data_IF_340790842612
#
_entry.id   IF_340790842612
#
_cell.length_a   1.000
_cell.length_b   1.000
_cell.length_c   1.000
_cell.angle_alpha   90.00
_cell.angle_beta   90.00
_cell.angle_gamma   90.00
#
_symmetry.space_group_name_H-M   'P 1'
#
loop_
_entity.id
_entity.type
_entity.pdbx_description
1 polymer ?
#
# COMPACT_ATOMS: atom_id res chain seq x y z
N UNK A 1 9.70 43.16 46.64
CA UNK A 1 7.85 43.13 46.93
C UNK A 1 7.71 42.15 45.95
N UNK A 2 7.08 40.77 46.26
CA UNK A 2 6.93 39.27 45.78
C UNK A 2 5.27 39.92 45.12
N UNK A 3 5.55 39.71 44.18
CA UNK A 3 4.71 39.22 42.85
C UNK A 3 4.25 38.12 43.17
N UNK A 4 2.29 38.37 44.21
CA UNK A 4 1.70 37.54 44.83
C UNK A 4 1.40 36.84 43.46
N UNK A 5 1.39 35.45 43.50
CA UNK A 5 0.70 34.64 42.44
C UNK A 5 -0.86 34.72 41.98
N UNK A 6 -0.64 35.85 40.98
CA UNK A 6 -2.09 35.68 40.49
C UNK A 6 -3.20 34.94 39.78
N UNK A 7 -2.71 33.41 40.37
CA UNK A 7 -3.98 32.35 39.77
C UNK A 7 -4.08 31.59 41.29
N UNK A 8 -4.87 31.18 41.53
CA UNK A 8 -4.98 30.06 42.44
C UNK A 8 -5.68 28.80 41.80
N UNK A 9 -6.16 27.73 42.65
CA UNK A 9 -6.10 26.40 42.18
C UNK A 9 -7.03 26.38 40.38
N UNK A 10 -8.46 26.49 40.62
CA UNK A 10 -8.78 26.23 39.28
C UNK A 10 -8.44 27.38 38.14
N UNK A 11 -7.88 28.09 38.44
CA UNK A 11 -7.43 29.38 37.27
C UNK A 11 -6.44 28.33 36.05
N UNK A 12 -5.55 27.79 37.69
CA UNK A 12 -4.28 27.32 36.93
C UNK A 12 -4.80 26.26 36.26
N UNK A 13 -6.12 24.86 36.57
CA UNK A 13 -5.92 23.91 36.34
C UNK A 13 -6.47 24.23 34.46
N UNK A 14 -7.58 25.27 34.73
CA UNK A 14 -7.91 25.67 32.87
C UNK A 14 -7.00 26.16 32.43
N UNK A 15 -5.86 26.84 32.88
CA UNK A 15 -4.32 27.49 32.08
C UNK A 15 -3.92 26.08 31.18
N UNK A 16 -3.81 25.43 31.84
CA UNK A 16 -3.13 23.56 31.72
C UNK A 16 -3.78 23.06 30.66
N UNK A 17 -5.38 22.89 31.32
CA UNK A 17 -6.62 22.12 30.24
C UNK A 17 -6.13 23.18 28.72
N UNK A 18 -6.18 24.41 28.60
CA UNK A 18 -6.03 25.23 27.47
C UNK A 18 -4.73 25.16 26.69
N UNK A 19 -3.81 24.79 27.54
CA UNK A 19 -2.47 24.75 26.80
C UNK A 19 -2.31 23.51 26.42
N UNK A 20 -2.89 22.44 26.76
CA UNK A 20 -3.25 20.90 27.06
C UNK A 20 -4.01 20.94 24.85
N UNK A 21 -5.23 21.47 25.03
CA UNK A 21 -6.07 21.44 23.65
C UNK A 21 -5.25 22.14 22.90
N UNK A 22 -4.21 22.49 22.81
CA UNK A 22 -3.41 23.31 21.56
C UNK A 22 -3.42 24.69 21.78
N UNK A 23 -3.61 25.88 22.26
CA UNK A 23 -4.06 27.43 22.72
C UNK A 23 -2.46 27.44 23.05
N UNK A 24 -1.90 28.72 22.15
CA UNK A 24 -0.80 29.34 22.65
C UNK A 24 -0.67 30.33 23.76
N UNK A 25 0.54 30.37 24.84
CA UNK A 25 0.29 30.91 25.62
C UNK A 25 0.18 32.60 25.58
N UNK A 26 0.54 33.22 24.66
CA UNK A 26 -0.13 34.49 24.18
C UNK A 26 -1.86 34.68 24.00
N UNK A 27 -2.32 33.69 23.74
CA UNK A 27 -3.83 33.43 23.85
C UNK A 27 -3.99 33.37 25.13
N UNK A 28 -3.37 32.42 25.91
CA UNK A 28 -4.16 31.98 26.91
C UNK A 28 -3.46 33.27 28.09
N UNK A 29 -3.02 34.04 28.01
CA UNK A 29 -2.74 35.29 28.83
C UNK A 29 -3.45 36.38 28.21
N UNK A 30 -4.04 36.22 27.12
CA UNK A 30 -5.41 37.42 26.35
C UNK A 30 -6.34 37.12 27.31
N UNK A 31 -6.85 35.70 27.21
CA UNK A 31 -7.53 35.25 27.75
C UNK A 31 -7.93 35.81 29.70
N UNK A 32 -6.91 35.43 30.06
CA UNK A 32 -6.55 35.85 31.61
C UNK A 32 -5.97 37.52 31.50
N UNK A 33 -6.14 37.56 30.69
CA UNK A 33 -5.90 39.60 30.66
C UNK A 33 -4.68 39.55 31.77
N UNK A 34 -3.22 39.00 31.41
CA UNK A 34 -1.91 38.93 32.08
C UNK A 34 -0.45 38.88 30.92
N UNK A 35 0.51 38.52 31.20
CA UNK A 35 1.34 38.40 30.59
C UNK A 35 1.74 36.91 30.51
N UNK A 36 2.36 36.47 29.57
CA UNK A 36 2.49 35.09 28.75
C UNK A 36 3.80 34.46 29.86
N UNK A 37 4.45 35.38 30.23
CA UNK A 37 5.50 34.81 31.02
C UNK A 37 4.35 34.67 33.04
N UNK A 38 3.76 34.79 33.25
CA UNK A 38 2.96 34.12 34.17
C UNK A 38 2.04 32.81 33.67
N UNK A 39 1.78 32.65 32.83
CA UNK A 39 0.91 31.64 32.13
C UNK A 39 2.59 30.64 32.45
N UNK A 40 3.94 30.93 31.46
CA UNK A 40 4.36 30.30 31.59
C UNK A 40 5.38 29.71 33.15
N UNK A 41 4.95 30.27 34.22
CA UNK A 41 5.32 29.99 35.15
C UNK A 41 4.43 29.00 36.08
N UNK A 42 3.17 29.32 35.39
CA UNK A 42 2.14 28.62 35.66
C UNK A 42 1.89 26.97 35.66
N UNK A 43 2.52 26.77 34.31
CA UNK A 43 2.93 25.71 33.19
C UNK A 43 3.96 24.89 33.84
N UNK A 44 4.94 25.33 34.26
CA UNK A 44 6.43 25.18 34.76
C UNK A 44 6.40 24.51 36.39
N UNK A 45 5.14 25.30 37.24
CA UNK A 45 5.39 24.54 38.32
C UNK A 45 4.08 23.39 38.27
N UNK A 46 3.40 23.64 37.15
CA UNK A 46 2.50 22.15 37.30
C UNK A 46 3.12 21.03 36.09
N UNK A 47 4.47 21.45 36.19
CA UNK A 47 5.13 20.02 35.49
C UNK A 47 4.82 19.83 34.20
N UNK A 48 3.97 21.02 33.22
CA UNK A 48 3.90 20.80 31.77
C UNK A 48 5.24 21.17 31.03
N UNK A 49 5.36 20.36 29.97
CA UNK A 49 6.86 20.46 28.91
C UNK A 49 5.90 21.96 28.36
N UNK A 50 6.93 22.75 28.06
CA UNK A 50 6.81 23.60 27.45
C UNK A 50 7.22 23.79 25.39
N UNK A 51 6.18 23.90 25.14
CA UNK A 51 6.38 23.20 23.53
C UNK A 51 7.48 24.65 22.98
N UNK A 52 8.36 24.30 22.47
CA UNK A 52 8.62 25.36 21.16
C UNK A 52 7.91 25.58 20.35
N UNK A 53 7.66 26.84 19.26
CA UNK A 53 7.15 27.39 18.15
C UNK A 53 6.79 25.77 17.27
N UNK A 54 8.03 25.36 16.98
CA UNK A 54 8.68 24.12 16.20
C UNK A 54 7.64 22.96 16.43
N UNK A 55 7.26 22.74 17.99
CA UNK A 55 7.16 21.38 18.25
C UNK A 55 5.94 21.82 18.18
N UNK A 56 5.30 23.25 18.51
CA UNK A 56 3.41 23.17 18.53
C UNK A 56 2.82 23.12 17.09
N UNK A 57 3.62 23.53 15.89
CA UNK A 57 3.17 23.67 14.74
C UNK A 57 4.03 22.45 14.15
N UNK A 58 4.42 20.82 14.75
CA UNK A 58 4.63 19.32 13.64
C UNK A 58 3.05 19.37 13.83
N UNK A 59 3.11 18.93 12.57
CA UNK A 59 2.19 18.17 11.91
C UNK A 59 2.01 16.96 12.47
N UNK A 60 2.68 16.14 12.78
CA UNK A 60 2.33 15.24 13.58
C UNK A 60 3.91 15.00 14.36
N UNK A 61 3.31 13.72 15.53
CA UNK A 61 4.77 13.40 16.69
C UNK A 61 5.89 12.65 15.69
N UNK A 62 7.52 12.83 16.39
CA UNK A 62 7.92 11.74 15.62
C UNK A 62 8.11 10.22 15.59
N UNK A 63 6.98 9.43 16.62
CA UNK A 63 6.57 8.20 17.16
C UNK A 63 5.16 8.09 16.35
N UNK A 64 4.67 8.78 15.51
CA UNK A 64 3.30 8.76 15.04
C UNK A 64 3.26 7.06 14.28
N UNK A 65 4.36 6.29 14.22
CA UNK A 65 4.40 5.00 13.37
C UNK A 65 4.78 3.91 14.40
N UNK A 66 4.50 4.15 15.98
CA UNK A 66 5.57 3.19 16.34
C UNK A 66 4.68 2.13 16.61
N UNK A 67 3.45 2.52 16.71
CA UNK A 67 2.46 1.29 16.97
C UNK A 67 1.94 0.12 15.46
N UNK A 68 2.95 -0.05 15.81
CA UNK A 68 2.74 -1.41 14.16
C UNK A 68 2.00 -2.68 14.41
N UNK A 69 1.27 -2.96 15.63
CA UNK A 69 -0.25 -3.55 15.68
C UNK A 69 -0.70 -3.02 14.95
N UNK A 70 -1.01 -1.71 14.42
CA UNK A 70 -2.02 -0.81 14.08
C UNK A 70 -2.36 -1.12 12.18
N UNK A 71 -3.46 -1.69 11.80
CA UNK A 71 -3.75 -1.92 10.43
C UNK A 71 -3.26 -0.58 9.86
N UNK A 72 -3.99 0.14 10.03
CA UNK A 72 -3.45 1.59 9.21
C UNK A 72 -2.21 2.55 9.35
N UNK A 73 -1.06 1.82 10.44
CA UNK A 73 0.09 1.88 10.72
C UNK A 73 0.72 1.19 9.35
N UNK A 74 0.69 0.05 9.30
CA UNK A 74 1.02 -0.96 8.75
C UNK A 74 0.00 -0.49 6.80
N UNK A 75 -0.29 -0.55 6.80
CA UNK A 75 -0.48 0.06 5.24
C UNK A 75 -0.05 1.32 4.81
N UNK A 76 0.11 2.17 5.63
CA UNK A 76 0.78 3.54 5.34
C UNK A 76 2.76 3.12 5.45
N UNK A 77 2.65 2.59 5.75
CA UNK A 77 3.97 2.10 6.05
C UNK A 77 4.37 1.32 4.75
N UNK A 78 3.68 0.34 4.46
CA UNK A 78 3.84 -0.31 2.99
C UNK A 78 3.87 0.23 2.10
N UNK A 79 3.02 1.31 2.16
CA UNK A 79 2.90 2.75 0.94
C UNK A 79 4.21 3.33 1.06
N UNK A 80 4.82 4.19 2.36
CA UNK A 80 5.78 4.73 2.29
C UNK A 80 7.53 3.41 2.08
N UNK A 81 7.02 2.64 2.24
CA UNK A 81 8.08 1.45 1.90
C UNK A 81 8.39 1.47 0.24
N UNK A 82 7.33 2.11 -0.64
CA UNK A 82 7.32 1.43 -1.60
C UNK A 82 7.56 3.21 -2.56
N UNK A 83 6.35 4.12 -2.12
CA UNK A 83 7.10 5.26 -2.84
C UNK A 83 6.92 6.02 -2.13
N UNK A 84 7.09 6.04 -1.32
CA UNK A 84 7.56 7.21 0.16
C UNK A 84 8.98 7.56 0.15
N UNK A 85 9.23 8.86 0.61
CA UNK A 85 10.91 9.40 0.56
C UNK A 85 10.66 9.92 1.46
N UNK A 86 11.77 9.73 2.43
CA UNK A 86 12.62 10.61 3.28
C UNK A 86 14.01 11.29 2.91
N UNK A 87 13.65 12.44 3.30
CA UNK A 87 14.81 13.12 3.06
C UNK A 87 15.37 14.15 3.89
N UNK A 88 16.44 14.49 5.20
CA UNK A 88 16.71 14.80 6.11
C UNK A 88 15.51 14.66 7.15
N UNK A 89 14.94 15.83 7.62
CA UNK A 89 13.49 15.87 8.65
C UNK A 89 12.30 15.45 7.87
N UNK A 90 12.41 15.10 6.55
CA UNK A 90 11.14 15.56 5.51
C UNK A 90 10.46 14.11 5.09
N UNK A 91 9.42 13.92 5.61
CA UNK A 91 8.54 12.54 4.68
C UNK A 91 8.25 13.56 3.93
N UNK A 92 7.89 12.66 2.75
CA UNK A 92 7.16 12.95 1.62
C UNK A 92 6.47 11.50 0.78
N UNK A 93 5.17 11.84 0.34
CA UNK A 93 4.46 11.42 -0.53
C UNK A 93 3.48 12.00 -1.59
N UNK A 94 3.99 11.46 -2.76
CA UNK A 94 3.52 11.80 -3.85
C UNK A 94 3.14 10.93 -4.88
N UNK A 95 1.87 11.30 -5.12
CA UNK A 95 0.99 10.62 -6.21
C UNK A 95 0.21 10.94 -7.48
N UNK A 96 -0.01 10.30 -8.62
CA UNK A 96 -1.11 10.98 -9.20
C UNK A 96 -2.86 11.15 -8.92
N UNK A 97 -3.25 10.20 -7.69
CA UNK A 97 -4.06 9.73 -7.69
C UNK A 97 -4.20 10.94 -6.14
N UNK A 98 -5.23 12.05 -6.72
CA UNK A 98 -5.73 12.74 -5.51
C UNK A 98 -5.71 12.45 -3.99
N UNK A 99 -7.14 11.26 -4.01
CA UNK A 99 -7.60 11.31 -2.91
C UNK A 99 -6.83 10.69 -2.10
N UNK A 100 -6.11 9.38 -2.71
CA UNK A 100 -5.21 8.63 -2.17
C UNK A 100 -4.35 9.30 -1.26
N UNK A 101 -3.88 10.14 -1.64
CA UNK A 101 -2.55 11.53 -1.42
C UNK A 101 -3.46 12.28 0.29
N UNK A 102 -4.66 12.59 -0.43
CA UNK A 102 -5.52 13.00 0.32
C UNK A 102 -5.76 12.01 1.80
N UNK A 103 -5.85 11.46 1.39
CA UNK A 103 -6.13 9.91 2.59
C UNK A 103 -5.41 10.10 3.79
N UNK A 104 -4.00 9.98 2.93
CA UNK A 104 -2.78 9.78 3.52
C UNK A 104 -2.33 11.44 4.48
N UNK A 105 -2.39 12.54 3.49
CA UNK A 105 -2.72 13.73 4.96
C UNK A 105 -3.72 13.94 5.96
N UNK A 106 -5.03 13.27 5.58
CA UNK A 106 -6.01 13.49 6.50
C UNK A 106 -5.63 12.27 7.48
N UNK A 107 -5.17 11.25 7.62
CA UNK A 107 -4.31 10.32 8.30
C UNK A 107 -3.39 10.78 9.31
N UNK A 108 -2.76 11.25 8.72
CA UNK A 108 -1.84 12.00 9.40
C UNK A 108 -1.89 13.29 10.01
N UNK A 109 -2.72 14.15 9.39
CA UNK A 109 -2.83 15.50 10.16
C UNK A 109 -3.89 16.32 9.07
N UNK A 110 -5.15 16.54 9.04
CA UNK A 110 -5.92 17.22 8.12
C UNK A 110 -5.29 19.11 7.95
N UNK A 111 -4.56 19.60 8.61
CA UNK A 111 -4.14 20.65 8.81
C UNK A 111 -3.05 20.79 7.63
N UNK A 112 -1.98 19.47 7.54
CA UNK A 112 -1.10 19.92 6.60
C UNK A 112 -1.74 20.07 5.05
N UNK A 113 -0.86 20.69 4.88
CA UNK A 113 -0.60 21.01 3.00
C UNK A 113 -0.95 20.27 1.91
N UNK A 114 -1.73 20.23 1.23
CA UNK A 114 -1.70 19.37 -0.14
C UNK A 114 -1.27 20.23 -1.52
N UNK A 115 0.35 19.91 -1.32
CA UNK A 115 0.95 20.71 -2.84
C UNK A 115 0.22 19.83 -3.71
N UNK A 116 0.55 20.82 -5.29
CA UNK A 116 0.27 20.09 -6.68
C UNK A 116 0.71 20.60 -7.46
N UNK A 117 1.62 19.75 -8.29
CA UNK A 117 2.74 20.14 -9.65
C UNK A 117 2.16 19.61 -11.10
N UNK A 118 2.04 20.69 -11.63
CA UNK A 118 1.60 20.49 -12.82
C UNK A 118 3.02 20.94 -13.71
N UNK A 119 3.30 19.27 -14.31
CA UNK A 119 4.51 19.47 -14.92
C UNK A 119 3.84 19.79 -16.32
N UNK A 120 4.87 20.37 -17.00
CA UNK A 120 4.85 20.91 -19.05
C UNK A 120 4.46 18.98 -19.27
N UNK A 121 4.80 18.40 -19.07
CA UNK A 121 4.60 16.91 -19.71
C UNK A 121 4.17 16.03 -18.86
N UNK A 122 3.55 15.01 -18.57
CA UNK A 122 3.37 13.92 -17.74
C UNK A 122 1.57 14.46 -16.88
N UNK A 123 0.98 13.93 -15.96
CA UNK A 123 0.26 13.88 -15.19
C UNK A 123 0.72 14.90 -13.99
N UNK A 124 -1.10 15.79 -13.52
CA UNK A 124 -0.74 16.05 -12.15
C UNK A 124 -0.25 15.43 -11.07
N UNK A 125 0.47 15.99 -10.27
CA UNK A 125 0.91 15.47 -8.98
C UNK A 125 0.41 15.61 -7.76
N UNK A 126 -0.02 15.19 -6.72
CA UNK A 126 -0.22 15.38 -5.14
C UNK A 126 0.77 15.18 -4.19
N UNK A 127 1.12 16.16 -3.46
CA UNK A 127 2.51 15.80 -2.71
C UNK A 127 1.53 16.95 -1.27
N UNK A 128 1.98 15.10 -0.35
CA UNK A 128 1.93 15.89 0.84
C UNK A 128 3.57 15.38 1.27
N UNK A 129 3.62 16.85 2.59
CA UNK A 129 5.23 16.46 2.45
C UNK A 129 5.20 17.28 3.95
N UNK A 130 5.48 16.70 4.99
CA UNK A 130 5.89 17.46 6.44
C UNK A 130 7.08 16.99 6.80
N UNK A 131 7.59 18.14 7.88
CA UNK A 131 8.99 18.34 8.55
C UNK A 131 8.96 17.64 9.95
N UNK A 132 9.27 16.61 10.14
CA UNK A 132 8.98 15.96 11.60
C UNK A 132 10.47 15.93 12.30
N UNK A 133 11.30 16.52 12.95
CA UNK A 133 12.63 15.98 13.77
C UNK A 133 12.20 14.83 14.30
N UNK A 134 13.36 13.50 14.01
CA UNK A 134 13.34 12.32 14.88
C UNK A 134 12.23 11.58 14.11
N UNK A 135 11.71 11.66 12.56
CA UNK A 135 10.80 10.70 11.64
C UNK A 135 11.57 9.98 10.93
N UNK A 136 13.05 10.30 10.79
CA UNK A 136 14.06 9.56 10.07
C UNK A 136 14.45 8.04 10.93
N UNK A 137 14.78 8.51 12.33
CA UNK A 137 15.24 7.74 13.45
C UNK A 137 13.67 6.48 13.62
N UNK A 138 12.80 6.98 13.57
CA UNK A 138 11.68 6.38 13.74
C UNK A 138 11.05 5.50 12.21
N UNK A 139 11.55 5.86 11.05
CA UNK A 139 11.21 4.93 10.25
C UNK A 139 11.73 4.32 9.66
N UNK A 140 13.69 4.18 10.27
CA UNK A 140 14.74 3.27 10.31
C UNK A 140 14.74 2.30 10.74
N UNK A 141 13.89 1.78 12.29
CA UNK A 141 13.34 0.79 12.47
C UNK A 141 12.68 -0.29 11.99
N UNK A 142 11.57 0.90 10.91
CA UNK A 142 11.22 -0.35 9.79
C UNK A 142 11.86 -0.49 8.58
N UNK A 143 13.20 -0.24 8.79
CA UNK A 143 13.95 -0.21 7.15
C UNK A 143 13.59 0.77 6.23
N UNK A 144 12.70 1.65 6.19
CA UNK A 144 12.66 2.25 5.47
C UNK A 144 13.81 3.82 5.57
N UNK A 145 14.75 3.51 4.52
CA UNK A 145 15.85 4.89 4.64
C UNK A 145 16.23 5.88 3.31
N UNK A 146 16.61 6.66 3.67
CA UNK A 146 16.60 7.45 2.06
C UNK A 146 17.05 6.57 1.10
N UNK A 147 16.94 6.65 0.11
CA UNK A 147 17.20 6.09 -1.20
C UNK A 147 17.07 4.76 -0.99
N UNK A 148 16.24 4.07 -0.21
CA UNK A 148 16.02 2.36 -0.12
C UNK A 148 15.31 2.03 -1.44
N UNK A 149 15.23 2.39 -2.45
CA UNK A 149 14.64 1.45 -3.78
C UNK A 149 15.71 0.65 -3.94
N UNK A 150 17.06 0.04 -4.05
CA UNK A 150 17.93 -0.70 -4.21
C UNK A 150 18.20 -1.28 -3.03
N UNK A 151 17.88 -0.99 -1.71
CA UNK A 151 18.26 -1.49 -0.22
C UNK A 151 17.50 -2.14 0.55
N UNK A 152 16.00 -1.50 0.09
CA UNK A 152 14.57 -1.81 1.05
C UNK A 152 15.27 -3.03 1.46
N UNK A 153 15.14 -3.68 3.27
CA UNK A 153 14.47 -5.08 3.84
C UNK A 153 14.01 -4.65 5.14
N UNK A 154 12.90 -5.27 4.79
CA UNK A 154 11.87 -4.92 6.08
C UNK A 154 12.14 -5.73 7.47
N UNK A 155 12.34 -5.13 8.05
CA UNK A 155 12.67 -5.28 9.64
C UNK A 155 11.75 -5.68 10.65
N UNK A 156 9.94 -5.56 10.51
CA UNK A 156 9.25 -6.50 11.23
C UNK A 156 7.99 -7.29 10.58
N UNK A 157 7.42 -8.09 11.28
CA UNK A 157 6.83 -9.38 10.49
C UNK A 157 5.99 -8.95 9.23
N UNK A 158 5.78 -9.27 8.10
CA UNK A 158 5.10 -8.90 7.29
C UNK A 158 3.26 -8.95 7.32
N UNK A 159 2.69 -8.23 7.24
CA UNK A 159 0.97 -8.33 7.46
C UNK A 159 0.41 -8.29 6.02
N UNK A 160 -1.02 -8.90 5.60
CA UNK A 160 -1.78 -8.23 4.40
C UNK A 160 -2.00 -6.84 4.37
N UNK A 161 -2.08 -5.89 5.82
CA UNK A 161 -2.06 -4.51 5.42
C UNK A 161 -0.98 -3.88 5.19
N UNK A 162 -0.09 -4.42 5.85
CA UNK A 162 1.64 -3.87 5.12
C UNK A 162 1.77 -4.14 3.08
N UNK A 163 1.55 -5.74 2.80
CA UNK A 163 1.45 -5.61 1.79
C UNK A 163 0.46 -5.37 0.82
N UNK A 164 -1.00 -4.89 1.17
CA UNK A 164 -1.85 -3.93 0.81
C UNK A 164 -0.92 -2.83 0.50
N UNK A 165 -0.40 -1.96 1.06
CA UNK A 165 0.02 -0.81 1.06
C UNK A 165 1.45 -0.93 0.00
N UNK A 166 2.45 -1.64 0.16
CA UNK A 166 3.03 -1.99 -1.15
C UNK A 166 2.95 -2.33 -2.62
N UNK A 167 1.56 -3.00 -2.25
CA UNK A 167 1.09 -3.23 -3.52
C UNK A 167 0.42 -1.97 -4.31
N UNK A 168 -0.12 -1.29 -3.33
CA UNK A 168 -1.08 -0.09 -3.76
C UNK A 168 0.13 1.07 -4.73
N UNK A 169 1.31 1.35 -4.09
CA UNK A 169 2.25 1.74 -4.55
C UNK A 169 3.13 1.08 -5.68
N UNK A 170 4.13 0.12 -5.32
CA UNK A 170 4.76 -0.64 -6.37
C UNK A 170 3.95 -1.95 -7.07
N UNK A 171 2.64 -2.14 -6.76
CA UNK A 171 2.38 -2.59 -7.28
C UNK A 171 1.24 -2.73 -9.04
N UNK A 172 1.53 -3.70 -10.01
CA UNK A 172 1.36 -3.41 -10.64
C UNK A 172 0.03 -4.50 -11.42
N UNK A 173 -1.51 -3.88 -12.14
CA UNK A 173 -2.09 -4.47 -12.69
C UNK A 173 -2.55 -4.20 -13.54
N UNK A 174 -2.08 -5.44 -15.02
CA UNK A 174 -1.73 -5.07 -16.45
C UNK A 174 -2.74 -6.04 -17.12
N UNK A 175 -3.65 -5.37 -17.46
CA UNK A 175 -4.54 -5.95 -18.62
C UNK A 175 -4.08 -5.80 -20.50
N UNK A 176 -3.53 -6.64 -21.26
CA UNK A 176 -3.35 -6.36 -22.14
C UNK A 176 -4.41 -6.38 -23.53
N UNK A 177 -4.22 -5.71 -24.49
CA UNK A 177 -5.27 -4.84 -25.24
C UNK A 177 -5.71 -6.14 -26.01
N UNK A 178 -5.58 -7.13 -26.17
CA UNK A 178 -6.40 -8.44 -26.47
C UNK A 178 -6.86 -9.32 -25.50
N UNK A 179 -6.56 -8.97 -23.99
CA UNK A 179 -6.97 -9.30 -23.15
C UNK A 179 -6.29 -10.83 -22.94
N UNK A 180 -5.12 -11.20 -23.36
CA UNK A 180 -4.42 -12.57 -24.08
C UNK A 180 -3.36 -12.61 -22.77
N UNK A 181 -3.39 -11.66 -21.57
CA UNK A 181 -2.37 -11.72 -20.28
C UNK A 181 -3.16 -10.60 -19.81
N UNK A 182 -2.90 -11.51 -18.08
CA UNK A 182 -3.25 -10.69 -17.01
C UNK A 182 -1.61 -10.50 -16.39
N UNK A 183 -1.23 -9.61 -15.81
CA UNK A 183 -0.28 -9.65 -14.95
C UNK A 183 -0.56 -8.97 -13.63
N UNK A 184 -0.53 -9.89 -12.73
CA UNK A 184 -0.74 -9.12 -11.43
C UNK A 184 1.06 -9.34 -10.76
N UNK A 185 1.78 -8.31 -10.43
CA UNK A 185 3.10 -8.52 -10.00
C UNK A 185 3.20 -7.05 -9.08
N UNK A 186 4.33 -7.02 -7.68
CA UNK A 186 4.62 -5.90 -7.08
C UNK A 186 6.16 -5.72 -7.56
N UNK A 187 6.76 -4.88 -7.79
CA UNK A 187 8.40 -4.53 -8.74
C UNK A 187 8.84 -3.51 -7.13
N UNK A 188 10.14 -4.05 -7.32
CA UNK A 188 11.08 -3.19 -6.38
C UNK A 188 12.87 -3.31 -7.16
N UNK A 189 13.38 -2.70 -6.47
CA UNK A 189 14.64 -2.51 -6.86
C UNK A 189 15.51 -3.60 -5.88
N UNK A 190 14.74 -4.01 -4.78
CA UNK A 190 15.58 -4.63 -3.85
C UNK A 190 14.69 -6.07 -3.70
N UNK A 191 15.81 -6.96 -4.29
CA UNK A 191 15.55 -8.32 -4.16
C UNK A 191 15.09 -8.97 -2.82
N UNK A 192 15.74 -8.60 -1.97
CA UNK A 192 15.69 -9.18 -0.61
C UNK A 192 14.62 -8.58 -0.19
N UNK A 193 13.88 -7.49 -0.06
CA UNK A 193 12.37 -7.40 0.03
C UNK A 193 11.62 -8.09 -0.31
N UNK A 194 11.45 -8.16 -1.44
CA UNK A 194 10.88 -9.20 -2.84
C UNK A 194 10.33 -10.69 -2.08
N UNK A 195 12.03 -11.14 -1.86
CA UNK A 195 12.29 -12.33 -0.83
C UNK A 195 11.39 -12.48 0.27
N UNK A 196 11.17 -11.50 0.79
CA UNK A 196 10.63 -11.37 2.04
C UNK A 196 8.84 -11.08 1.72
N UNK A 197 8.51 -10.70 1.37
CA UNK A 197 7.19 -10.69 0.71
C UNK A 197 6.63 -11.94 -0.25
N UNK A 198 7.66 -12.47 -1.21
CA UNK A 198 6.95 -13.87 -1.38
C UNK A 198 7.08 -15.20 -0.52
N UNK A 199 7.90 -15.24 1.16
CA UNK A 199 7.38 -15.96 2.12
C UNK A 199 6.61 -15.49 2.58
N UNK A 200 5.96 -14.33 2.72
CA UNK A 200 4.38 -13.71 3.20
C UNK A 200 3.58 -14.69 2.24
N UNK A 201 3.68 -14.17 1.07
CA UNK A 201 2.45 -14.53 -0.19
C UNK A 201 2.44 -16.63 0.46
N UNK A 202 3.76 -16.84 0.12
CA UNK A 202 3.75 -18.36 0.32
C UNK A 202 3.30 -18.84 1.72
N UNK A 203 3.48 -18.64 2.68
CA UNK A 203 2.57 -18.86 4.23
C UNK A 203 0.49 -18.69 3.87
N UNK A 204 0.59 -17.38 2.91
CA UNK A 204 -1.01 -17.32 2.81
C UNK A 204 -1.10 -18.58 1.75
N UNK A 205 -0.57 -19.58 1.24
CA UNK A 205 -0.96 -20.47 -0.03
C UNK A 205 -0.95 -19.88 -1.44
N UNK A 206 -0.03 -18.97 -1.54
CA UNK A 206 -0.01 -17.91 -2.78
C UNK A 206 1.09 -17.95 -3.71
N UNK A 207 0.88 -18.75 -5.16
CA UNK A 207 2.23 -19.23 -5.33
C UNK A 207 2.77 -17.76 -6.23
N UNK A 208 4.33 -17.41 -6.08
CA UNK A 208 4.69 -16.61 -6.69
C UNK A 208 5.58 -16.46 -6.90
N UNK A 209 6.43 -16.03 -8.43
CA UNK A 209 7.31 -16.08 -8.59
C UNK A 209 8.34 -15.03 -8.60
N UNK A 210 9.67 -15.00 -8.31
CA UNK A 210 10.42 -14.02 -8.32
C UNK A 210 11.29 -14.04 -10.06
N UNK A 211 10.75 -12.56 -10.63
CA UNK A 211 11.70 -12.70 -12.34
C UNK A 211 12.48 -11.07 -12.08
N UNK A 212 13.62 -10.90 -12.80
CA UNK A 212 14.24 -9.56 -13.14
C UNK A 212 14.69 -9.01 -14.64
N UNK A 213 14.37 -7.97 -14.58
CA UNK A 213 14.56 -7.27 -15.56
C UNK A 213 15.46 -6.48 -15.48
N UNK A 214 16.52 -7.37 -16.32
CA UNK A 214 18.27 -7.08 -16.36
C UNK A 214 18.71 -6.39 -17.89
N UNK A 215 17.77 -6.30 -18.88
CA UNK A 215 18.12 -5.45 -20.36
C UNK A 215 17.51 -4.14 -19.90
N UNK A 216 18.70 -2.97 -20.09
CA UNK A 216 18.76 -1.89 -20.80
C UNK A 216 18.40 -0.96 -19.29
N UNK A 217 18.29 -1.46 -17.87
CA UNK A 217 18.32 -0.75 -17.37
C UNK A 217 19.90 -0.16 -16.16
N UNK A 218 20.07 0.75 -15.76
CA UNK A 218 21.22 1.38 -14.93
C UNK A 218 21.14 0.32 -13.39
N UNK A 219 19.58 0.32 -12.64
CA UNK A 219 19.65 -0.44 -11.63
C UNK A 219 18.85 -1.90 -11.55
N UNK A 220 18.83 -2.83 -11.63
CA UNK A 220 18.23 -3.77 -11.64
C UNK A 220 16.61 -3.32 -10.51
N UNK A 221 15.43 -4.66 -11.45
CA UNK A 221 14.59 -4.21 -11.25
C UNK A 221 13.69 -5.82 -11.20
N UNK A 222 13.34 -5.72 -10.22
CA UNK A 222 12.75 -7.59 -9.35
C UNK A 222 11.48 -7.18 -9.78
N UNK A 223 10.16 -8.19 -9.52
CA UNK A 223 8.99 -8.25 -9.85
C UNK A 223 8.55 -9.87 -9.31
N UNK A 224 7.73 -9.84 -8.04
CA UNK A 224 6.94 -10.90 -8.12
C UNK A 224 5.37 -10.84 -8.86
N UNK A 225 5.70 -11.93 -9.83
CA UNK A 225 4.22 -12.36 -10.39
C UNK A 225 3.41 -13.16 -9.75
N UNK A 226 2.21 -13.68 -9.99
CA UNK A 226 1.37 -14.19 -9.73
C UNK A 226 0.62 -14.49 -11.01
N UNK A 227 0.75 -16.25 -11.39
CA UNK A 227 0.31 -16.69 -12.56
C UNK A 227 -1.19 -17.22 -12.70
N UNK A 228 -1.59 -17.75 -12.06
CA UNK A 228 -2.80 -18.53 -12.04
C UNK A 228 -4.11 -17.66 -11.43
N UNK A 229 -5.19 -17.84 -11.89
CA UNK A 229 -6.34 -17.72 -11.44
C UNK A 229 -6.81 -17.41 -9.69
N UNK A 230 -6.77 -18.64 -9.18
CA UNK A 230 -6.96 -19.08 -8.31
C UNK A 230 -5.80 -18.17 -6.62
N UNK A 231 -4.81 -18.28 -6.65
CA UNK A 231 -3.35 -17.56 -6.68
C UNK A 231 -4.44 -15.75 -6.44
N UNK A 232 -4.49 -15.43 -7.76
CA UNK A 232 -4.94 -13.98 -7.51
C UNK A 232 -5.95 -13.77 -6.95
N UNK A 233 -6.99 -14.43 -6.79
CA UNK A 233 -8.12 -14.89 -6.10
C UNK A 233 -7.96 -14.39 -4.38
N UNK A 234 -7.41 -15.64 -4.12
CA UNK A 234 -6.74 -15.82 -2.52
C UNK A 234 -5.84 -14.34 -2.41
N UNK A 235 -5.32 -13.94 -3.23
CA UNK A 235 -4.58 -12.13 -2.85
C UNK A 235 -5.69 -11.20 -2.83
N UNK A 236 -6.58 -11.41 -3.95
CA UNK A 236 -7.61 -9.82 -3.76
C UNK A 236 -8.47 -9.87 -2.24
N UNK A 237 -8.98 -11.54 -2.06
CA UNK A 237 -9.24 -11.16 -0.82
C UNK A 237 -8.43 -11.32 0.73
N UNK A 238 -6.94 -11.91 0.30
CA UNK A 238 -6.03 -11.49 1.27
C UNK A 238 -6.06 -9.88 1.64
N UNK A 239 -5.93 -8.80 0.36
CA UNK A 239 -5.59 -7.60 0.39
C UNK A 239 -6.89 -6.46 0.73
N UNK A 240 -8.05 -7.18 0.14
CA UNK A 240 -8.83 -6.06 -0.46
C UNK A 240 -10.07 -6.50 0.89
N UNK A 241 -10.18 -7.36 1.47
CA UNK A 241 -11.50 -7.76 1.98
C UNK A 241 -12.02 -6.63 3.45
N UNK A 242 -10.90 -6.79 3.97
CA UNK A 242 -10.59 -5.75 5.52
C UNK A 242 -10.29 -4.48 5.29
N UNK A 243 -10.18 -3.79 3.54
CA UNK A 243 -9.30 -2.94 3.78
C UNK A 243 -10.07 -1.57 4.25
N UNK A 244 -9.69 -0.82 5.03
CA UNK A 244 -10.64 0.80 5.26
C UNK A 244 -9.13 1.83 4.24
N UNK A 245 -8.11 1.34 3.97
CA UNK A 245 -7.29 2.09 2.87
C UNK A 245 -7.00 1.34 1.60
N UNK A 246 -6.88 2.05 0.65
CA UNK A 246 -6.32 1.35 -0.80
C UNK A 246 -6.45 2.44 -1.83
N UNK A 247 -5.61 2.17 -2.90
CA UNK A 247 -5.67 2.85 -3.98
C UNK A 247 -7.05 2.25 -5.34
N UNK A 248 -8.60 2.64 -5.24
CA UNK A 248 -9.25 2.07 -5.36
C UNK A 248 -9.41 1.91 -7.25
N UNK A 249 -8.55 2.77 -7.53
CA UNK A 249 -8.67 2.81 -8.76
C UNK A 249 -7.47 0.94 -9.23
N UNK A 250 -6.43 0.91 -8.34
CA UNK A 250 -5.82 -0.30 -8.79
C UNK A 250 -6.96 -1.55 -7.98
N UNK A 251 -7.21 -1.05 -7.14
CA UNK A 251 -8.32 -2.71 -6.78
C UNK A 251 -9.72 -3.01 -7.96
N UNK A 252 -9.95 -1.82 -8.12
CA UNK A 252 -11.51 -1.92 -9.43
C UNK A 252 -10.72 -2.49 -10.45
N UNK A 253 -9.66 -2.18 -10.81
CA UNK A 253 -8.53 -2.85 -11.99
C UNK A 253 -8.34 -4.12 -11.63
N UNK A 254 -8.05 -4.88 -10.53
CA UNK A 254 -7.99 -5.89 -10.00
C UNK A 254 -9.32 -6.45 -10.16
N UNK A 255 -10.62 -6.24 -9.52
CA UNK A 255 -11.71 -6.93 -9.44
C UNK A 255 -11.98 -7.20 -10.75
N UNK A 256 -11.84 -6.36 -11.59
CA UNK A 256 -12.32 -6.22 -12.99
C UNK A 256 -11.55 -7.71 -13.56
N UNK A 257 -10.74 -7.85 -13.57
CA UNK A 257 -9.64 -8.77 -14.20
C UNK A 257 -9.99 -9.82 -13.76
N UNK A 258 -10.56 -10.25 -12.74
CA UNK A 258 -10.64 -11.51 -11.60
C UNK A 258 -11.92 -11.69 -12.44
N UNK A 259 -13.11 -11.06 -12.67
CA UNK A 259 -14.38 -11.76 -13.13
C UNK A 259 -13.94 -11.26 -14.80
N UNK A 260 -13.27 -11.34 -15.44
CA UNK A 260 -13.47 -11.70 -16.78
C UNK A 260 -12.27 -12.84 -17.22
N UNK A 261 -11.32 -13.29 -15.82
CA UNK A 261 -10.78 -14.17 -16.28
C UNK A 261 -11.66 -15.19 -15.52
N UNK A 262 -12.43 -15.19 -14.35
CA UNK A 262 -13.48 -16.70 -14.45
C UNK A 262 -14.25 -16.54 -15.76
N UNK A 263 -14.90 -15.51 -16.47
CA UNK A 263 -15.06 -15.77 -17.57
C UNK A 263 -14.88 -16.64 -19.05
N UNK A 264 -13.91 -15.96 -18.67
CA UNK A 264 -12.34 -16.70 -20.08
C UNK A 264 -12.11 -17.97 -19.65
N UNK A 265 -12.53 -18.69 -18.37
CA UNK A 265 -12.03 -20.21 -17.73
C UNK A 265 -13.28 -20.91 -18.34
N UNK A 266 -14.29 -19.99 -17.70
CA UNK A 266 -15.79 -20.59 -17.68
C UNK A 266 -15.64 -21.09 -19.97
N UNK A 267 -15.12 -20.10 -20.50
CA UNK A 267 -15.19 -20.59 -21.98
C UNK A 267 -14.35 -21.60 -22.09
N UNK A 268 -13.39 -21.41 -21.77
CA UNK A 268 -12.28 -22.64 -22.07
C UNK A 268 -12.66 -24.35 -21.72
N UNK A 269 -13.94 -24.21 -20.71
CA UNK A 269 -14.39 -25.28 -20.50
C UNK A 269 -14.58 -26.54 -21.65
N UNK A 270 -14.62 -27.66 -21.67
CA UNK A 270 -14.40 -28.55 -22.47
C UNK A 270 -15.40 -29.59 -22.28
N UNK A 271 -16.21 -30.66 -23.57
CA UNK A 271 -16.66 -31.29 -23.22
C UNK A 271 -15.97 -32.87 -23.89
N UNK A 272 -15.81 -33.31 -23.33
CA UNK A 272 -14.99 -34.95 -24.38
C UNK A 272 -16.42 -36.02 -24.31
N UNK A 273 -16.78 -36.31 -25.67
CA UNK A 273 -17.52 -37.55 -26.29
C UNK A 273 -16.89 -38.81 -26.17
N UNK A 274 -16.91 -39.66 -25.39
CA UNK A 274 -16.27 -41.36 -25.84
C UNK A 274 -17.00 -42.02 -26.05
N UNK A 275 -17.66 -42.70 -27.28
CA UNK A 275 -18.55 -43.51 -27.21
C UNK A 275 -20.28 -43.63 -26.44
N UNK A 276 -20.63 -42.18 -26.75
CA UNK A 276 -21.53 -41.74 -26.33
C UNK A 276 -21.41 -41.10 -24.58
N UNK A 277 -20.20 -41.57 -23.97
CA UNK A 277 -20.50 -41.28 -22.46
C UNK A 277 -19.82 -39.85 -22.48
N UNK A 278 -20.28 -38.87 -22.37
CA UNK A 278 -20.03 -37.46 -22.03
C UNK A 278 -19.27 -37.31 -20.53
N UNK A 279 -17.95 -36.69 -20.74
CA UNK A 279 -17.26 -35.75 -19.83
C UNK A 279 -16.89 -34.46 -19.58
N UNK A 280 -17.29 -33.49 -18.81
CA UNK A 280 -16.38 -32.50 -18.71
C UNK A 280 -15.63 -32.03 -18.28
N UNK A 281 -14.48 -31.17 -18.55
CA UNK A 281 -13.23 -30.71 -17.96
C UNK A 281 -13.38 -29.31 -17.80
N UNK A 282 -12.72 -28.99 -16.34
CA UNK A 282 -12.73 -27.56 -16.38
C UNK A 282 -11.31 -26.68 -17.11
N UNK A 283 -10.98 -27.31 -18.01
CA UNK A 283 -9.78 -26.76 -19.14
C UNK A 283 -8.96 -27.95 -19.79
N UNK A 284 -8.75 -27.20 -21.43
CA UNK A 284 -8.14 -28.10 -21.99
C UNK A 284 -6.68 -28.43 -21.53
N UNK A 285 -5.94 -28.20 -20.26
CA UNK A 285 -4.82 -28.59 -20.17
C UNK A 285 -5.11 -30.25 -19.21
N UNK A 286 -6.65 -30.10 -18.34
CA UNK A 286 -7.06 -31.15 -17.93
C UNK A 286 -7.45 -32.82 -18.58
N UNK A 287 -8.32 -31.84 -19.60
CA UNK A 287 -8.66 -32.91 -20.89
C UNK A 287 -7.15 -33.41 -21.54
N UNK A 288 -5.84 -32.43 -21.78
CA UNK A 288 -4.97 -33.18 -22.27
C UNK A 288 -3.93 -33.98 -21.74
N UNK A 289 -4.05 -34.00 -20.15
CA UNK A 289 -3.67 -34.76 -19.47
C UNK A 289 -3.89 -36.15 -18.89
N UNK A 290 -5.51 -36.26 -19.40
CA UNK A 290 -6.43 -37.05 -19.78
C UNK A 290 -6.13 -38.06 -20.72
N UNK A 291 -6.25 -36.98 -21.78
CA UNK A 291 -5.79 -37.78 -23.26
C UNK A 291 -4.41 -38.66 -23.41
N UNK A 292 -2.92 -38.03 -22.26
CA UNK A 292 -1.92 -38.04 -22.37
C UNK A 292 -1.49 -37.04 -23.71
N UNK A 293 -2.09 -35.96 -24.00
CA UNK A 293 -2.06 -35.25 -25.06
C UNK A 293 -1.60 -33.82 -24.75
N UNK A 294 -0.58 -33.08 -25.41
CA UNK A 294 -0.10 -31.53 -25.37
C UNK A 294 -1.10 -30.95 -25.38
N UNK A 295 -1.62 -30.14 -24.00
CA UNK A 295 -2.96 -29.41 -24.12
C UNK A 295 -2.91 -28.35 -24.90
N UNK A 296 -1.98 -27.59 -25.79
CA UNK A 296 -1.52 -26.95 -26.91
C UNK A 296 -1.93 -27.48 -28.13
N UNK A 297 -1.61 -28.85 -28.47
CA UNK A 297 -2.22 -29.56 -29.10
C UNK A 297 -3.98 -29.61 -29.18
N UNK A 298 -4.38 -30.10 -28.24
CA UNK A 298 -5.78 -30.34 -27.56
C UNK A 298 -6.43 -28.40 -28.09
N UNK A 299 -5.67 -27.95 -27.97
CA UNK A 299 -6.35 -26.56 -27.67
C UNK A 299 -6.33 -26.01 -29.56
N UNK A 300 -5.19 -26.45 -30.17
CA UNK A 300 -5.49 -26.04 -31.80
C UNK A 300 -6.07 -26.73 -32.36
N UNK A 301 -5.71 -28.09 -32.12
CA UNK A 301 -7.39 -28.50 -32.67
C UNK A 301 -8.66 -27.99 -32.71
N UNK A 302 -9.67 -27.83 -31.56
CA UNK A 302 -10.46 -26.84 -31.02
C UNK A 302 -10.82 -25.75 -32.13
N UNK A 303 -9.23 -24.86 -31.81
CA UNK A 303 -9.38 -23.62 -32.52
C UNK A 303 -9.55 -23.62 -34.31
N UNK A 304 -9.36 -25.18 -35.13
CA UNK A 304 -9.23 -25.01 -36.06
C UNK A 304 -9.90 -26.65 -36.18
N UNK A 305 -10.98 -26.41 -35.76
CA UNK A 305 -12.25 -27.76 -35.70
C UNK A 305 -11.64 -28.91 -36.23
N UNK A 306 -10.13 -29.66 -35.83
CA UNK A 306 -9.61 -30.34 -36.28
C UNK A 306 -10.07 -31.56 -35.65
N UNK A 307 -10.68 -31.52 -34.50
CA UNK A 307 -10.40 -32.88 -33.13
C UNK A 307 -11.16 -33.81 -33.75
N UNK A 308 -12.13 -33.56 -33.96
CA UNK A 308 -12.58 -35.09 -34.80
C UNK A 308 -12.21 -35.61 -35.86
N UNK A 309 -11.32 -35.13 -36.78
CA UNK A 309 -10.73 -35.21 -37.81
C UNK A 309 -9.19 -36.40 -37.40
N UNK A 310 -8.91 -35.79 -35.74
CA UNK A 310 -7.94 -36.31 -35.30
C UNK A 310 -8.57 -37.87 -34.80
N UNK A 311 -9.47 -38.04 -34.38
CA UNK A 311 -10.78 -39.57 -33.65
C UNK A 311 -11.00 -38.70 -32.67
N UNK A 312 -11.33 -37.24 -31.90
CA UNK A 312 -11.94 -37.20 -30.99
C UNK A 312 -12.66 -36.02 -30.85
N UNK A 313 -14.41 -36.55 -30.21
CA UNK A 313 -15.42 -35.61 -30.17
C UNK A 313 -15.33 -34.68 -29.01
N UNK A 314 -14.31 -33.62 -29.21
CA UNK A 314 -13.88 -32.62 -28.38
C UNK A 314 -14.72 -31.45 -28.54
N UNK A 315 -15.35 -30.53 -28.04
CA UNK A 315 -16.01 -29.06 -27.71
C UNK A 315 -15.77 -28.53 -27.10
N UNK A 316 -16.42 -27.24 -27.01
CA UNK A 316 -15.68 -26.06 -26.07
C UNK A 316 -17.22 -25.95 -25.27
N UNK A 317 -17.67 -25.88 -24.03
CA UNK A 317 -18.27 -25.70 -23.10
C UNK A 317 -18.90 -24.16 -23.56
#
# INVERSE_FOLDING_TARGET
MGYSDKFSGEKENKIVEMYLEGIDQVRIANYFNTFNTSIRRVLLRKNIKILSNSERNRPIIPTFFNNYDDPDIQYWLGVLASDGCITGSKLIFEAKDKEWVESFRDYLNPKINLNVTQPKKGHTLYRVSCSVKGIQEELFKYGIVPNKSLSLEWKMPITNHFVRGVFDGGGCVTLTKKMKYVAIAICSGSKIFLEQVQIFFNENNIHTVISSESKNRNNPLYYISIHNIPDKQKMYHLLYDDAKFFLQRKEKKFATILDQSYLREAKRKVQLNENGKITNYDSISELGRYLNIDHRKVGYWLQKNLALKRGYDIKYL
#
